data_IF_366131327512
#
_entry.id   IF_366131327512
#
_cell.length_a   1.000
_cell.length_b   1.000
_cell.length_c   1.000
_cell.angle_alpha   90.00
_cell.angle_beta   90.00
_cell.angle_gamma   90.00
#
_symmetry.space_group_name_H-M   'P 1'
#
loop_
_entity.id
_entity.type
_entity.pdbx_description
1 polymer ?
#
# COMPACT_ATOMS: atom_id res chain seq x y z
N UNK A 1 -7.02 1.82 -6.01
CA UNK A 1 -6.06 2.40 -5.56
C UNK A 1 -5.84 3.16 -7.69
N UNK A 2 -5.07 4.29 -7.28
CA UNK A 2 -5.12 5.16 -8.57
C UNK A 2 -4.11 4.88 -9.49
N UNK A 3 -4.39 5.03 -10.77
CA UNK A 3 -3.11 4.55 -12.06
C UNK A 3 -2.30 4.92 -11.68
N UNK A 4 -1.09 4.54 -12.51
CA UNK A 4 0.50 4.69 -12.58
C UNK A 4 0.86 6.02 -13.03
N UNK A 5 0.23 6.58 -13.76
CA UNK A 5 0.44 8.21 -14.19
C UNK A 5 -0.15 9.32 -13.19
N UNK A 6 -1.24 8.99 -12.34
CA UNK A 6 -1.56 9.52 -11.69
C UNK A 6 -0.73 9.45 -10.19
N UNK A 7 -0.19 8.60 -10.12
CA UNK A 7 0.57 8.09 -8.73
C UNK A 7 2.37 9.48 -9.31
N UNK A 8 2.65 8.72 -10.11
CA UNK A 8 3.81 9.91 -10.83
C UNK A 8 3.65 11.15 -10.42
N UNK A 9 2.50 11.65 -11.14
CA UNK A 9 2.37 13.43 -10.53
C UNK A 9 2.18 13.79 -9.64
N UNK A 10 2.18 12.79 -8.29
CA UNK A 10 2.20 13.05 -7.08
C UNK A 10 3.91 13.22 -6.55
N UNK A 11 4.77 12.19 -7.22
CA UNK A 11 5.94 11.79 -6.84
C UNK A 11 7.20 13.00 -7.27
N UNK A 12 8.29 13.44 -6.45
CA UNK A 12 9.48 13.97 -7.04
C UNK A 12 10.30 13.30 -7.57
N UNK A 13 11.14 13.99 -8.15
CA UNK A 13 12.51 13.36 -9.39
C UNK A 13 12.95 11.64 -8.58
N UNK A 14 12.80 11.59 -6.92
CA UNK A 14 12.93 10.48 -6.31
C UNK A 14 12.71 9.51 -6.59
N UNK A 15 11.12 9.38 -7.27
CA UNK A 15 10.39 8.73 -6.61
C UNK A 15 9.65 8.88 -5.20
N UNK A 16 9.47 9.77 -4.86
CA UNK A 16 9.16 10.03 -3.51
C UNK A 16 7.75 10.97 -3.22
N UNK A 17 6.91 10.67 -2.32
CA UNK A 17 5.87 11.68 -1.87
C UNK A 17 6.58 11.83 -0.15
N UNK A 18 6.20 13.48 -0.15
CA UNK A 18 6.81 13.61 1.44
C UNK A 18 7.27 12.42 2.11
N UNK A 19 8.59 12.38 1.65
CA UNK A 19 9.33 11.68 1.82
C UNK A 19 9.16 10.14 1.75
N UNK A 20 8.16 9.31 1.79
CA UNK A 20 8.24 8.02 1.30
C UNK A 20 8.36 7.50 -0.10
N UNK A 21 9.56 6.13 -0.41
CA UNK A 21 9.24 6.10 -1.86
C UNK A 21 8.53 5.61 -2.19
N UNK A 22 8.17 5.27 -3.34
CA UNK A 22 6.86 4.77 -4.01
C UNK A 22 8.00 3.73 -5.24
N UNK A 23 7.96 2.40 -4.30
CA UNK A 23 8.49 1.66 -5.77
C UNK A 23 8.26 0.84 -6.78
N UNK A 24 9.11 0.37 -7.63
CA UNK A 24 8.53 -0.52 -8.69
C UNK A 24 7.32 -1.84 -8.53
N UNK A 25 7.68 -1.90 -7.49
CA UNK A 25 7.07 -3.26 -6.95
C UNK A 25 5.66 -2.50 -6.83
N UNK A 26 5.40 -1.78 -6.51
CA UNK A 26 4.32 -1.37 -6.40
C UNK A 26 2.69 -1.01 -7.68
N UNK A 27 3.59 -0.41 -8.55
CA UNK A 27 3.04 -0.28 -9.88
C UNK A 27 2.15 -1.82 -10.71
N UNK A 28 2.39 -3.23 -10.33
CA UNK A 28 1.44 -3.51 -10.64
C UNK A 28 -0.28 -3.80 -10.11
N UNK A 29 -0.29 -3.20 -8.91
CA UNK A 29 -1.51 -3.18 -8.16
C UNK A 29 -2.01 -1.66 -8.48
N UNK A 30 -1.19 -0.71 -9.03
CA UNK A 30 -1.85 0.14 -9.55
C UNK A 30 -3.46 0.03 -10.92
N UNK A 31 -4.17 1.20 -10.16
CA UNK A 31 -5.99 0.81 -10.72
C UNK A 31 -6.37 -0.45 -10.28
N UNK A 32 -6.44 -1.00 -9.13
CA UNK A 32 -6.95 -2.05 -9.05
C UNK A 32 -7.47 -1.54 -7.70
N UNK A 33 -8.42 -2.56 -7.36
CA UNK A 33 -9.22 -2.53 -5.95
C UNK A 33 -8.36 -3.26 -4.99
N UNK A 34 -8.21 -3.33 -3.56
CA UNK A 34 -7.94 -3.88 -2.43
C UNK A 34 -8.84 -3.25 -1.05
N UNK A 35 -9.15 -4.72 -0.37
CA UNK A 35 -9.81 -4.43 0.99
C UNK A 35 -8.15 -3.20 2.21
N UNK A 36 -8.87 -2.57 2.66
CA UNK A 36 -7.74 -2.06 3.51
C UNK A 36 -7.35 -2.85 4.83
N UNK A 37 -6.08 -3.29 5.17
CA UNK A 37 -5.47 -4.11 6.04
C UNK A 37 -5.20 -3.16 7.47
N UNK A 38 -5.21 -2.28 7.11
CA UNK A 38 -5.03 -1.19 8.13
C UNK A 38 -4.55 -0.16 8.03
N UNK A 39 -4.47 1.05 9.26
CA UNK A 39 -3.62 2.15 9.04
C UNK A 39 -2.66 2.37 9.96
N UNK A 40 -1.22 2.61 9.12
CA UNK A 40 0.16 2.44 10.05
C UNK A 40 0.38 3.65 10.28
N UNK A 41 0.23 3.87 11.71
CA UNK A 41 0.66 5.48 12.39
C UNK A 41 2.20 5.74 12.62
N UNK A 42 2.42 4.66 12.96
CA UNK A 42 4.09 4.38 13.60
C UNK A 42 4.84 3.72 13.17
N UNK A 43 6.48 3.79 12.92
CA UNK A 43 7.30 2.41 12.37
C UNK A 43 8.51 2.98 12.95
N UNK A 44 9.52 1.90 13.12
CA UNK A 44 10.66 1.89 13.63
C UNK A 44 11.25 2.39 12.30
N UNK A 45 12.12 3.50 12.55
CA UNK A 45 12.86 3.98 11.49
C UNK A 45 14.03 3.06 11.41
N UNK A 46 14.74 2.07 10.50
CA UNK A 46 15.66 1.01 10.46
C UNK A 46 17.37 1.44 10.68
N UNK A 47 17.01 3.18 10.10
CA UNK A 47 19.14 3.73 10.15
C UNK A 47 19.05 4.19 11.77
N UNK A 48 17.87 4.42 12.60
CA UNK A 48 18.11 5.15 13.78
C UNK A 48 17.98 4.39 14.91
N UNK A 49 17.09 3.42 14.58
CA UNK A 49 15.96 2.90 16.05
C UNK A 49 14.94 2.98 16.46
N UNK A 50 14.81 4.36 16.09
CA UNK A 50 13.62 5.45 16.75
C UNK A 50 12.19 4.78 16.33
N UNK A 51 11.19 5.54 16.94
CA UNK A 51 9.74 5.31 17.14
C UNK A 51 9.37 6.41 15.85
N UNK A 52 9.14 6.21 14.70
CA UNK A 52 8.98 7.54 13.51
C UNK A 52 7.36 7.59 13.74
N UNK A 53 6.50 9.02 13.77
CA UNK A 53 5.26 8.85 13.25
C UNK A 53 4.72 9.02 11.79
N UNK A 54 4.01 7.97 11.02
CA UNK A 54 3.78 7.96 9.92
C UNK A 54 2.17 8.70 9.54
N UNK A 55 2.12 9.48 8.67
CA UNK A 55 0.66 10.25 8.20
C UNK A 55 0.31 9.70 7.26
N UNK A 56 -0.90 9.72 7.19
CA UNK A 56 -1.81 9.16 5.73
C UNK A 56 -1.45 7.82 5.60
N UNK A 57 -1.09 6.78 5.95
CA UNK A 57 -0.31 5.67 5.47
C UNK A 57 -1.56 4.29 6.11
N UNK A 58 -1.21 3.00 4.79
CA UNK A 58 -1.99 2.37 4.98
C UNK A 58 -1.84 1.31 4.55
N UNK A 59 -2.08 -0.36 4.86
CA UNK A 59 -1.68 -1.41 4.65
C UNK A 59 -3.28 -2.19 3.79
N UNK A 60 -2.60 -2.76 2.58
CA UNK A 60 -3.49 -3.21 1.95
C UNK A 60 -3.61 -4.99 2.02
N UNK A 61 -4.85 -5.55 1.78
CA UNK A 61 -4.98 -7.10 1.57
C UNK A 61 -4.59 -7.47 1.24
N UNK A 62 -3.55 -8.54 0.57
CA UNK A 62 -2.94 -9.38 -0.53
C UNK A 62 -2.19 -8.23 -1.56
N UNK A 63 -1.72 -7.23 -1.00
CA UNK A 63 -0.83 -6.19 -1.73
C UNK A 63 0.45 -6.58 -1.07
N UNK A 64 1.22 -7.38 -1.62
CA UNK A 64 2.97 -7.50 -1.11
C UNK A 64 3.94 -7.26 -2.21
N UNK A 65 5.08 -7.42 -1.97
CA UNK A 65 6.33 -6.90 -2.74
C UNK A 65 6.50 -8.18 -3.20
N UNK A 66 6.42 -8.49 -5.19
CA UNK A 66 6.63 -9.45 -5.64
C UNK A 66 7.83 -9.72 -6.14
N UNK A 67 8.64 -9.20 -5.66
CA UNK A 67 10.48 -9.47 -5.99
C UNK A 67 10.53 -9.67 -7.35
N UNK A 68 10.02 -9.12 -8.73
CA UNK A 68 10.19 -9.09 -9.51
C UNK A 68 10.38 -8.02 -10.55
N UNK A 69 10.69 -6.85 -9.66
CA UNK A 69 11.61 -5.26 -10.13
C UNK A 69 12.01 -4.84 -9.21
N UNK A 70 12.70 -5.55 -7.93
CA UNK A 70 13.67 -5.08 -7.47
C UNK A 70 15.09 -5.67 -7.60
N UNK A 71 15.89 -4.90 -8.19
CA UNK A 71 17.29 -5.18 -8.71
C UNK A 71 18.80 -5.67 -7.04
N UNK A 72 18.73 -6.96 -7.43
CA UNK A 72 19.34 -7.61 -6.09
C UNK A 72 18.44 -8.29 -5.73
N UNK A 73 17.53 -8.24 -5.20
CA UNK A 73 16.16 -9.30 -4.51
C UNK A 73 15.49 -9.85 -5.17
N UNK A 74 15.35 -9.79 -6.35
CA UNK A 74 14.38 -10.90 -7.37
C UNK A 74 14.40 -11.79 -6.53
N UNK A 75 13.13 -12.51 -6.81
CA UNK A 75 12.50 -13.91 -6.40
C UNK A 75 12.91 -14.14 -4.38
N UNK A 76 12.49 -12.70 -4.16
CA UNK A 76 12.89 -12.35 -2.61
C UNK A 76 12.23 -13.20 -1.64
N UNK A 77 12.01 -14.46 -0.92
CA UNK A 77 10.39 -14.84 0.04
C UNK A 77 9.88 -13.67 1.20
N UNK A 78 10.70 -12.82 1.51
CA UNK A 78 9.96 -11.88 2.45
C UNK A 78 8.93 -11.17 2.51
N UNK A 79 8.07 -11.08 1.43
CA UNK A 79 6.36 -10.26 0.68
C UNK A 79 6.40 -9.40 1.80
N UNK A 80 7.50 -8.71 1.73
CA UNK A 80 7.16 -6.71 2.49
C UNK A 80 5.64 -6.32 2.54
N UNK A 81 5.04 -5.37 3.09
CA UNK A 81 4.05 -5.07 2.90
C UNK A 81 4.58 -3.91 2.55
N UNK A 82 4.35 -3.01 1.43
CA UNK A 82 4.25 -1.94 0.88
C UNK A 82 3.27 -0.51 1.77
N UNK A 83 4.28 0.42 2.38
CA UNK A 83 2.64 1.41 2.88
C UNK A 83 2.54 2.09 1.58
N UNK A 84 0.97 2.62 1.68
CA UNK A 84 0.76 3.56 0.53
C UNK A 84 -0.48 4.54 1.22
N UNK A 85 0.05 5.50 0.65
CA UNK A 85 -0.31 7.34 0.89
C UNK A 85 -1.92 7.14 0.45
N UNK A 86 -2.64 8.19 1.67
CA UNK A 86 -3.87 8.28 0.97
C UNK A 86 -3.64 8.91 -0.41
N UNK A 87 -3.27 9.90 -0.57
CA UNK A 87 -3.01 10.57 -1.74
C UNK A 87 -2.92 9.64 -3.39
N UNK A 88 -2.48 8.63 -3.00
CA UNK A 88 -2.32 7.63 -4.13
C UNK A 88 -3.41 6.71 -3.83
N UNK A 89 -4.69 6.45 -2.86
CA UNK A 89 -5.61 5.73 -2.78
C UNK A 89 -7.30 6.63 -3.41
N UNK A 90 -8.09 6.06 -3.63
CA UNK A 90 -9.47 6.74 -3.41
C UNK A 90 -9.86 5.71 -2.81
N UNK A 91 -11.19 6.19 -1.61
CA UNK A 91 -12.38 5.27 -1.28
C UNK A 91 -13.45 5.30 -2.58
N UNK A 92 -13.49 3.72 -2.41
CA UNK A 92 -14.75 3.42 -2.90
C UNK A 92 -16.13 2.89 -1.53
N UNK A 93 -17.00 3.32 -1.92
CA UNK A 93 -18.21 2.56 -1.52
C UNK A 93 -18.47 0.79 -1.52
N UNK A 94 -18.35 0.40 0.15
CA UNK A 94 -18.34 -0.61 -0.34
C UNK A 94 -19.74 -1.26 -0.61
N UNK A 95 -19.71 -2.49 -1.50
CA UNK A 95 -21.00 -2.90 -1.78
C UNK A 95 -21.74 -3.33 -0.41
N UNK A 96 -22.89 -2.78 -0.31
CA UNK A 96 -23.95 -3.52 1.22
C UNK A 96 -23.79 -4.83 1.66
N UNK A 97 -23.52 -5.34 2.80
CA UNK A 97 -23.19 -6.17 3.26
C UNK A 97 -24.27 -7.22 3.17
N UNK A 98 -25.09 -8.19 2.51
CA UNK A 98 -26.14 -9.00 2.51
C UNK A 98 -25.55 -9.58 3.43
N UNK A 99 -25.93 -9.54 5.13
CA UNK A 99 -25.69 -10.84 5.63
C UNK A 99 -26.36 -11.78 5.47
N UNK A 100 -26.01 -12.89 5.09
CA UNK A 100 -27.13 -14.41 5.28
C UNK A 100 -28.06 -14.52 6.16
N UNK A 101 -29.27 -13.87 5.82
CA UNK A 101 -30.01 -14.53 7.07
C UNK A 101 -29.99 -15.97 6.91
N UNK A 102 -29.29 -16.46 8.85
CA UNK A 102 -29.37 -17.67 9.13
C UNK A 102 -31.39 -17.96 9.72
N UNK A 103 -31.98 -18.84 8.80
CA UNK A 103 -33.09 -19.02 9.75
C UNK A 103 -33.15 -20.08 10.75
N UNK A 104 -33.44 -19.93 12.14
CA UNK A 104 -33.57 -20.92 12.93
C UNK A 104 -34.41 -22.08 12.41
N UNK A 105 -34.15 -23.21 12.73
CA UNK A 105 -34.75 -24.62 12.84
C UNK A 105 -35.65 -24.88 13.00
#
# INVERSE_FOLDING_TARGET
MRSVSEIEATLNRRNRNRGMYFDAEMTPFCGQTFRVKGEVKKIIDERTGEMIALKDSWLLDGVHCLARYSDRRIACPRAILPYWRTCWLQRIEAPASVSPRIAPE
#
